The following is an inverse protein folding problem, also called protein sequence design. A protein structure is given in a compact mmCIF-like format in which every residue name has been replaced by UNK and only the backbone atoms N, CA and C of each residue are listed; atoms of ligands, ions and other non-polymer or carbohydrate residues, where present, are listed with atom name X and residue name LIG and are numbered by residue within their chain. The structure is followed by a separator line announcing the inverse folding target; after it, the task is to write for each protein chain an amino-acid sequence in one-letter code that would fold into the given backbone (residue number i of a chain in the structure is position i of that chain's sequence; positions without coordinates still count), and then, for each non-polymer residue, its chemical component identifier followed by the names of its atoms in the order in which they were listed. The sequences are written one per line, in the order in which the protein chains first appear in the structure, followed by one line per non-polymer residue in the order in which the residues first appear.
data_IF_800007982599
#
_entry.id   IF_800007982599
#
_cell.length_a   1.000
_cell.length_b   1.000
_cell.length_c   1.000
_cell.angle_alpha   90.00
_cell.angle_beta   90.00
_cell.angle_gamma   90.00
#
_symmetry.space_group_name_H-M   'P 1'
#
loop_
_entity.id
_entity.type
_entity.pdbx_description
1 polymer ?
#
# COMPACT_ATOMS: atom_id res chain seq x y z
N UNK A 1 -2.27 -14.96 -13.47
CA UNK A 1 -1.54 -13.73 -12.25
C UNK A 1 -1.75 -14.14 -11.04
N UNK A 2 -2.73 -15.00 -10.32
CA UNK A 2 -3.05 -15.50 -9.37
C UNK A 2 -2.14 -16.83 -8.74
N UNK A 3 -2.01 -17.74 -9.75
CA UNK A 3 -1.14 -18.67 -9.30
C UNK A 3 0.63 -18.21 -9.09
N UNK A 4 1.12 -17.35 -9.56
CA UNK A 4 2.56 -17.59 -9.11
C UNK A 4 2.61 -16.19 -8.73
N UNK A 5 1.58 -15.51 -8.39
CA UNK A 5 1.70 -14.42 -6.80
C UNK A 5 1.35 -15.14 -5.98
N UNK A 6 0.83 -16.64 -5.50
CA UNK A 6 0.70 -17.33 -4.65
C UNK A 6 1.72 -18.15 -4.46
N UNK A 7 2.67 -18.61 -5.60
CA UNK A 7 3.70 -19.58 -5.68
C UNK A 7 5.18 -18.37 -5.03
N UNK A 8 4.75 -17.23 -5.68
CA UNK A 8 6.35 -15.90 -5.83
C UNK A 8 7.38 -15.98 -4.29
N UNK A 9 6.44 -16.29 -3.25
CA UNK A 9 7.17 -16.32 -1.78
C UNK A 9 7.44 -17.34 -1.44
N UNK A 10 7.27 -18.62 -2.18
CA UNK A 10 7.69 -20.03 -2.11
C UNK A 10 9.04 -20.35 -3.47
N UNK A 11 8.55 -19.49 -3.81
CA UNK A 11 10.00 -19.39 -5.44
C UNK A 11 11.24 -18.27 -4.62
N UNK A 12 11.80 -18.88 -3.63
CA UNK A 12 13.51 -18.26 -3.18
C UNK A 12 14.56 -19.83 -2.70
N UNK A 13 15.28 -19.60 -3.46
CA UNK A 13 16.43 -20.10 -2.99
C UNK A 13 16.96 -20.34 -2.02
N UNK A 14 16.51 -18.86 -0.60
CA UNK A 14 16.57 -19.31 0.73
C UNK A 14 14.91 -18.71 1.23
N UNK A 15 14.18 -20.13 1.01
CA UNK A 15 13.09 -19.95 1.44
C UNK A 15 12.36 -19.62 2.98
N UNK A 16 12.91 -20.55 3.86
CA UNK A 16 13.10 -21.03 5.25
C UNK A 16 13.28 -19.17 5.65
N UNK A 17 14.66 -19.17 5.40
CA UNK A 17 15.22 -17.66 5.99
C UNK A 17 14.21 -16.64 5.82
N UNK A 18 14.16 -16.53 4.56
CA UNK A 18 13.13 -15.61 4.01
C UNK A 18 11.79 -15.36 5.06
N UNK A 19 10.70 -16.34 4.56
CA UNK A 19 9.92 -16.40 5.35
C UNK A 19 10.02 -16.17 7.14
N UNK A 20 10.99 -16.97 7.83
CA UNK A 20 11.31 -16.70 9.14
C UNK A 20 12.02 -15.41 9.81
N UNK A 21 12.84 -14.89 8.74
CA UNK A 21 13.43 -13.29 9.01
C UNK A 21 11.92 -12.12 8.87
N UNK A 22 11.32 -12.55 8.30
CA UNK A 22 10.29 -11.56 7.12
C UNK A 22 8.86 -11.80 8.48
N UNK A 23 8.66 -12.58 9.00
CA UNK A 23 7.74 -13.63 10.46
C UNK A 23 8.82 -12.19 11.62
N UNK A 24 9.70 -12.91 11.93
CA UNK A 24 10.48 -12.35 13.01
C UNK A 24 10.59 -10.77 13.06
N UNK A 25 11.05 -10.09 11.86
CA UNK A 25 11.09 -8.54 11.83
C UNK A 25 9.41 -8.05 11.87
N UNK A 26 8.67 -8.61 11.61
CA UNK A 26 7.42 -8.23 11.93
C UNK A 26 6.51 -8.18 13.40
N UNK A 27 7.36 -9.42 13.87
CA UNK A 27 6.89 -9.12 15.35
C UNK A 27 8.01 -8.64 15.97
N UNK A 28 9.21 -7.98 15.84
CA UNK A 28 9.79 -7.22 16.37
C UNK A 28 9.75 -5.76 16.16
N UNK A 29 8.79 -5.39 14.93
CA UNK A 29 8.18 -4.33 14.79
C UNK A 29 7.01 -3.87 15.63
N UNK A 30 6.50 -4.85 16.04
CA UNK A 30 5.43 -4.22 18.04
C UNK A 30 6.44 -4.03 18.92
N UNK A 31 7.48 -4.23 18.98
CA UNK A 31 7.99 -4.40 20.55
C UNK A 31 9.52 -2.81 20.38
N UNK A 32 9.65 -2.70 18.53
CA UNK A 32 10.66 -1.58 18.50
C UNK A 32 10.47 -1.04 16.90
N UNK A 33 9.37 -0.20 16.58
CA UNK A 33 8.87 -0.11 15.37
C UNK A 33 9.44 0.40 14.41
N UNK A 34 10.28 0.90 14.81
CA UNK A 34 11.42 1.56 13.40
C UNK A 34 12.19 0.85 12.45
N UNK A 35 12.75 0.51 12.84
CA UNK A 35 13.86 -0.43 12.46
C UNK A 35 13.37 -1.68 11.68
N UNK A 36 12.73 -2.78 11.99
CA UNK A 36 11.87 -4.07 11.32
C UNK A 36 11.15 -3.28 10.47
N UNK A 37 10.13 -1.84 10.74
CA UNK A 37 9.51 -1.62 10.02
C UNK A 37 9.98 -1.34 8.51
N UNK A 38 11.54 -0.16 8.97
CA UNK A 38 12.00 0.13 7.56
C UNK A 38 12.69 -1.45 6.67
N UNK A 39 13.50 -2.15 7.26
CA UNK A 39 13.57 -3.62 6.85
C UNK A 39 12.47 -4.00 6.10
N UNK A 40 11.01 -4.35 6.51
CA UNK A 40 10.29 -4.49 5.85
C UNK A 40 9.45 -3.82 4.59
N UNK A 41 9.51 -2.70 5.14
CA UNK A 41 8.98 -1.55 3.84
C UNK A 41 10.38 -1.81 2.71
N UNK A 42 11.52 -1.60 2.78
CA UNK A 42 12.82 -2.18 1.65
C UNK A 42 12.36 -3.31 1.06
N UNK A 43 12.20 -3.91 1.95
CA UNK A 43 11.98 -5.49 1.33
C UNK A 43 10.77 -5.58 0.35
N UNK A 44 9.52 -5.17 0.48
CA UNK A 44 8.33 -4.16 -0.30
C UNK A 44 8.99 -3.98 -1.30
N UNK A 45 9.88 -2.86 -1.19
CA UNK A 45 10.19 -1.59 -2.56
C UNK A 45 11.55 -3.21 -3.45
N UNK A 46 11.54 -3.77 -3.00
CA UNK A 46 12.67 -5.24 -3.73
C UNK A 46 11.55 -6.01 -3.88
N UNK A 47 10.25 -6.37 -4.18
CA UNK A 47 9.60 -7.19 -4.04
C UNK A 47 8.68 -6.39 -5.54
N UNK A 48 8.30 -4.90 -5.21
CA UNK A 48 7.56 -4.53 -6.50
C UNK A 48 8.67 -4.39 -7.89
N UNK A 49 10.19 -4.19 -7.54
CA UNK A 49 10.94 -4.01 -8.24
C UNK A 49 11.10 -5.23 -9.27
N UNK A 50 11.23 -6.28 -8.35
CA UNK A 50 11.65 -7.44 -8.73
C UNK A 50 10.42 -8.38 -9.98
N UNK A 51 9.07 -7.87 -9.33
CA UNK A 51 7.85 -8.32 -9.99
C UNK A 51 7.59 -7.31 -11.30
N UNK A 52 8.18 -6.01 -10.84
CA UNK A 52 7.97 -5.46 -12.46
C UNK A 52 8.75 -5.54 -13.34
N UNK A 53 10.14 -6.44 -13.31
CA UNK A 53 10.90 -7.23 -14.08
C UNK A 53 10.62 -8.86 -14.72
N UNK A 54 9.28 -9.13 -14.15
CA UNK A 54 8.69 -10.33 -14.44
C UNK A 54 9.45 -11.74 -13.55
N UNK A 55 10.70 -10.93 -12.94
CA UNK A 55 11.33 -11.94 -12.22
C UNK A 55 10.09 -13.23 -11.37
N UNK A 56 10.74 -14.45 -11.59
CA UNK A 56 9.72 -15.23 -11.27
C UNK A 56 10.03 -15.81 -9.53
N UNK A 57 11.45 -15.54 -8.75
CA UNK A 57 12.01 -15.54 -7.67
C UNK A 57 11.56 -14.74 -6.68
N UNK A 58 11.27 -14.93 -5.57
CA UNK A 58 11.19 -13.70 -4.53
C UNK A 58 12.69 -13.27 -3.85
N UNK A 59 12.72 -11.69 -3.83
CA UNK A 59 14.08 -11.48 -3.52
C UNK A 59 14.71 -12.13 -2.35
N UNK A 60 16.38 -11.69 -2.10
CA UNK A 60 16.73 -12.32 -0.89
C UNK A 60 16.73 -10.91 0.32
N UNK A 61 16.93 -11.52 1.77
CA UNK A 61 17.23 -10.09 2.48
C UNK A 61 18.44 -9.82 2.67
N UNK A 62 19.37 -10.53 1.78
CA UNK A 62 20.50 -9.76 1.51
C UNK A 62 20.73 -8.18 1.51
N UNK A 63 21.66 -7.39 1.76
CA UNK A 63 22.32 -6.05 1.66
C UNK A 63 21.14 -5.75 2.46
N UNK A 64 21.07 -5.90 4.07
CA UNK A 64 20.13 -5.54 4.29
C UNK A 64 20.11 -3.73 5.06
N UNK A 65 21.34 -3.10 4.72
CA UNK A 65 21.40 -1.54 4.35
C UNK A 65 20.54 -1.20 3.23
N UNK A 66 20.16 -1.41 2.42
CA UNK A 66 20.17 -0.82 0.82
C UNK A 66 18.19 -1.37 1.62
N UNK A 67 18.12 -2.51 1.97
CA UNK A 67 16.78 -2.65 2.56
C UNK A 67 16.54 -1.21 3.32
N UNK A 68 16.97 -0.65 4.57
CA UNK A 68 16.92 -0.41 5.39
C UNK A 68 16.54 1.45 4.60
N UNK A 69 17.57 1.72 3.94
CA UNK A 69 17.43 2.87 3.19
C UNK A 69 16.22 3.16 2.48
N UNK A 70 16.14 2.28 1.43
CA UNK A 70 14.87 1.94 0.67
C UNK A 70 13.41 2.64 1.59
N UNK A 71 13.44 1.33 2.85
CA UNK A 71 12.78 1.48 3.30
C UNK A 71 12.49 2.64 4.23
N UNK A 72 13.46 3.63 4.68
CA UNK A 72 13.04 4.89 5.01
C UNK A 72 12.78 5.83 3.63
N UNK A 73 13.48 5.65 2.58
CA UNK A 73 12.51 5.97 1.62
C UNK A 73 10.86 6.29 1.73
N UNK A 74 10.75 5.21 1.35
CA UNK A 74 9.02 4.38 1.24
C UNK A 74 8.66 4.93 2.59
N UNK A 75 8.76 5.06 3.85
CA UNK A 75 8.14 6.03 4.75
C UNK A 75 8.28 7.42 4.69
N UNK A 76 9.43 7.74 4.20
CA UNK A 76 9.21 9.62 4.14
C UNK A 76 8.27 9.60 2.55
N UNK A 77 8.22 8.66 2.18
CA UNK A 77 7.10 9.10 0.66
C UNK A 77 5.62 8.68 1.87
N UNK A 78 5.40 7.62 2.31
CA UNK A 78 4.12 7.44 3.11
C UNK A 78 3.90 8.45 4.34
N UNK A 79 4.55 9.44 4.88
CA UNK A 79 4.79 10.83 5.39
C UNK A 79 4.14 11.61 4.61
N UNK A 80 4.68 12.18 3.94
CA UNK A 80 4.43 13.02 2.99
C UNK A 80 3.29 13.18 1.95
N UNK A 81 2.93 11.20 1.72
CA UNK A 81 1.12 11.09 1.20
C UNK A 81 0.31 11.48 2.40
N UNK A 82 0.92 11.24 3.78
CA UNK A 82 -0.27 11.29 5.09
C UNK A 82 -0.17 12.57 4.80
N UNK A 83 0.35 13.56 4.98
CA UNK A 83 0.02 14.97 5.24
C UNK A 83 -0.61 15.69 3.58
N UNK A 84 -0.53 14.76 2.63
CA UNK A 84 -1.32 15.24 0.92
C UNK A 84 -3.07 15.03 1.54
N UNK A 85 -3.37 14.18 2.17
CA UNK A 85 -4.27 13.24 2.42
C UNK A 85 -4.99 13.44 3.73
N UNK A 86 -4.36 14.28 4.60
CA UNK A 86 -4.28 14.43 5.83
C UNK A 86 -5.36 16.03 5.81
N UNK A 87 -4.45 17.07 5.14
CA UNK A 87 -4.88 18.61 4.90
C UNK A 87 -6.87 18.43 3.86
N UNK A 88 -7.02 17.64 3.18
CA UNK A 88 -8.29 17.69 2.58
C UNK A 88 -9.62 17.16 3.86
N UNK A 89 -8.84 16.12 4.82
CA UNK A 89 -9.65 15.73 5.77
C UNK A 89 -9.84 17.05 7.21
N UNK A 90 -8.74 17.57 7.06
CA UNK A 90 -8.89 18.62 8.05
C UNK A 90 -9.50 19.74 7.37
N UNK A 91 -9.62 20.18 6.45
CA UNK A 91 -10.59 20.78 5.80
C UNK A 91 -11.79 20.75 5.41
N UNK A 92 -12.07 19.09 5.67
CA UNK A 92 -13.40 18.85 5.82
C UNK A 92 -13.77 18.82 6.80
N UNK A 93 -13.33 18.33 8.00
CA UNK A 93 -13.77 18.48 9.36
C UNK A 93 -14.22 19.66 9.51
N UNK A 94 -13.74 21.09 9.33
CA UNK A 94 -13.82 22.31 9.82
C UNK A 94 -15.21 22.69 8.47
N UNK A 95 -15.49 22.00 7.47
CA UNK A 95 -16.43 22.96 6.86
C UNK A 95 -17.43 21.96 6.60
N UNK A 96 -17.62 21.02 7.45
CA UNK A 96 -18.73 20.03 7.66
C UNK A 96 -19.08 20.12 8.93
N UNK A 97 -18.32 21.46 9.77
CA UNK A 97 -19.06 22.04 11.78
C UNK A 97 -18.27 21.10 12.60
N UNK A 98 -17.36 20.06 12.22
CA UNK A 98 -17.06 19.11 13.13
C UNK A 98 -15.92 19.48 13.84
N UNK A 99 -15.24 20.34 13.29
CA UNK A 99 -13.75 20.72 13.80
C UNK A 99 -13.74 21.55 15.01
N UNK A 100 -14.76 22.56 15.33
CA UNK A 100 -14.95 23.04 16.80
C UNK A 100 -15.33 21.81 17.58
N UNK A 101 -15.64 20.84 17.80
CA UNK A 101 -15.83 19.24 18.23
C UNK A 101 -14.42 18.69 19.02
N UNK A 102 -13.42 19.11 17.73
CA UNK A 102 -12.30 18.34 18.52
C UNK A 102 -11.51 19.43 19.37
N UNK A 103 -11.74 20.45 19.07
CA UNK A 103 -10.62 21.79 19.59
C UNK A 103 -11.02 21.63 21.44
N UNK A 104 -12.40 21.41 21.46
CA UNK A 104 -12.99 21.22 22.58
C UNK A 104 -13.04 20.56 23.62
N UNK A 105 -12.14 19.59 22.98
CA UNK A 105 -11.45 18.69 23.74
C UNK A 105 -12.46 17.14 24.51
N UNK A 106 -13.63 17.31 24.41
CA UNK A 106 -15.03 16.96 25.58
C UNK A 106 -16.02 16.12 24.65
N UNK A 107 -16.73 15.41 25.02
CA UNK A 107 -17.90 15.38 23.94
C UNK A 107 -19.10 16.45 24.65
N UNK A 108 -18.60 17.57 23.68
CA UNK A 108 -20.14 18.56 24.35
C UNK A 108 -21.11 18.01 23.70
N UNK A 109 -22.31 17.99 24.20
CA UNK A 109 -23.66 17.75 23.11
C UNK A 109 -24.04 18.52 22.25
N UNK A 110 -23.54 18.63 21.01
CA UNK A 110 -23.66 19.07 19.87
C UNK A 110 -25.04 18.68 19.54
N UNK A 111 -26.01 18.37 19.56
CA UNK A 111 -27.32 18.65 19.38
C UNK A 111 -27.20 17.52 17.97
N UNK A 112 -26.99 16.51 18.72
CA UNK A 112 -27.39 14.60 17.97
C UNK A 112 -29.17 14.46 18.37
N UNK A 113 -29.73 15.41 17.18
CA UNK A 113 -31.43 15.80 17.30
C UNK A 113 -31.85 16.56 15.90
N UNK A 114 -31.17 17.11 14.90
CA UNK A 114 -31.59 16.95 13.67
C UNK A 114 -31.30 16.29 12.67
N UNK A 115 -32.62 16.37 11.78
CA UNK A 115 -31.77 15.52 10.47
C UNK A 115 -30.97 16.25 9.85
N UNK A 116 -30.29 17.56 9.54
CA UNK A 116 -29.45 18.15 9.19
C UNK A 116 -28.46 17.99 9.70
N UNK A 117 -27.77 17.50 11.04
CA UNK A 117 -26.88 16.98 11.32
C UNK A 117 -26.32 15.79 11.56
N UNK A 118 -27.12 15.21 11.45
CA UNK A 118 -27.18 13.62 10.72
C UNK A 118 -27.07 13.31 9.40
N UNK A 119 -27.82 14.46 8.44
CA UNK A 119 -27.30 14.26 6.98
C UNK A 119 -25.75 14.60 6.74
N UNK A 120 -25.06 15.69 7.49
CA UNK A 120 -23.84 16.19 6.94
C UNK A 120 -22.56 15.05 7.96
N UNK A 121 -23.11 14.57 8.99
CA UNK A 121 -22.41 13.53 9.67
C UNK A 121 -21.95 12.10 8.26
N UNK A 122 -23.12 12.00 8.14
CA UNK A 122 -23.39 11.04 6.91
C UNK A 122 -22.61 11.45 5.28
N UNK A 123 -22.85 12.56 4.93
CA UNK A 123 -21.76 12.99 4.16
C UNK A 123 -20.38 13.33 4.15
N UNK A 124 -20.03 13.60 5.56
CA UNK A 124 -18.43 13.45 5.91
C UNK A 124 -18.02 11.73 5.84
N UNK A 125 -18.77 10.74 6.08
CA UNK A 125 -18.23 9.65 6.05
C UNK A 125 -17.96 9.13 5.05
N UNK A 126 -18.98 9.55 4.02
CA UNK A 126 -18.84 9.27 3.34
C UNK A 126 -17.90 9.78 2.24
N UNK A 127 -17.14 10.92 2.52
CA UNK A 127 -16.55 11.94 1.96
C UNK A 127 -15.03 11.09 2.23
N UNK A 128 -15.05 10.48 3.80
CA UNK A 128 -13.95 9.72 3.98
C UNK A 128 -13.54 8.47 3.74
N UNK A 129 -14.72 7.56 3.20
CA UNK A 129 -14.81 6.88 2.39
C UNK A 129 -14.39 6.55 1.05
N UNK A 130 -14.99 7.60 0.53
CA UNK A 130 -14.23 7.76 -1.09
C UNK A 130 -12.72 8.22 -1.03
N UNK A 131 -12.19 9.26 -0.14
CA UNK A 131 -10.89 9.36 -0.15
C UNK A 131 -10.13 8.15 0.36
N UNK A 132 -10.44 7.44 1.22
CA UNK A 132 -9.89 6.44 1.71
C UNK A 132 -10.05 5.05 0.35
N UNK A 133 -10.71 5.19 -0.03
CA UNK A 133 -10.82 3.83 -1.89
C UNK A 133 -9.79 4.68 -2.50
N UNK A 134 -9.81 6.05 -2.87
CA UNK A 134 -8.74 6.82 -3.68
C UNK A 134 -7.44 6.46 -3.16
N UNK A 135 -6.96 7.11 -2.07
CA UNK A 135 -5.46 6.51 -1.24
C UNK A 135 -5.43 5.29 -1.84
N UNK A 136 -6.27 4.20 -1.04
CA UNK A 136 -5.84 2.62 -1.17
C UNK A 136 -5.74 2.37 -2.99
N UNK A 137 -6.33 3.15 -4.10
CA UNK A 137 -5.95 2.96 -5.41
C UNK A 137 -4.34 3.59 -5.88
N UNK A 138 -4.08 4.81 -5.43
CA UNK A 138 -3.05 5.40 -5.87
C UNK A 138 -1.78 5.34 -5.33
N UNK A 139 -1.83 5.20 -3.50
CA UNK A 139 -0.18 4.95 -2.98
C UNK A 139 0.33 3.30 -3.63
N UNK A 140 0.06 2.61 -3.89
CA UNK A 140 0.55 1.20 -4.21
C UNK A 140 1.18 1.71 -5.57
N UNK A 141 -0.12 2.13 -6.36
CA UNK A 141 0.96 2.77 -7.75
C UNK A 141 2.28 3.89 -7.45
N UNK A 142 1.93 4.87 -6.96
CA UNK A 142 3.14 5.31 -6.19
C UNK A 142 4.47 4.80 -5.66
N UNK A 143 3.96 3.40 -4.96
CA UNK A 143 5.50 2.85 -4.53
C UNK A 143 5.71 2.12 -5.49
N UNK A 144 4.62 1.51 -6.44
CA UNK A 144 5.55 0.76 -7.65
C UNK A 144 6.29 1.82 -8.56
N UNK A 145 6.02 2.98 -8.54
CA UNK A 145 6.83 3.97 -9.72
C UNK A 145 8.60 3.96 -9.09
N UNK A 146 8.46 4.53 -7.92
CA UNK A 146 9.20 4.55 -6.71
C UNK A 146 10.26 3.21 -7.24
N UNK A 147 9.64 2.22 -6.98
CA UNK A 147 10.15 1.32 -6.64
C UNK A 147 11.34 0.66 -8.13
N UNK A 148 10.56 1.37 -9.02
CA UNK A 148 10.97 0.75 -10.72
C UNK A 148 11.96 2.34 -10.98
N UNK A 149 11.80 2.89 -11.00
CA UNK A 149 12.90 4.39 -11.10
C UNK A 149 13.46 4.69 -10.43
N UNK A 150 13.62 4.53 -9.10
CA UNK A 150 14.56 4.28 -7.95
C UNK A 150 14.82 5.83 -7.15
N UNK A 151 14.21 6.92 -7.66
CA UNK A 151 14.06 8.10 -7.20
C UNK A 151 12.75 8.06 -6.42
N UNK A 152 12.94 8.63 -5.20
CA UNK A 152 11.49 9.38 -4.24
C UNK A 152 10.58 10.53 -5.26
N UNK A 153 11.03 11.49 -5.46
CA UNK A 153 10.28 11.81 -6.68
C UNK A 153 9.35 11.53 -7.59
N UNK A 154 10.02 10.32 -8.29
CA UNK A 154 8.76 9.59 -8.92
C UNK A 154 7.60 8.89 -8.42
N UNK A 155 7.67 8.72 -7.04
CA UNK A 155 6.49 8.29 -6.33
C UNK A 155 5.47 9.41 -6.17
N UNK A 156 6.05 11.19 -6.67
CA UNK A 156 5.22 11.71 -6.47
C UNK A 156 4.83 12.27 -8.42
N UNK A 157 4.65 11.61 -9.31
CA UNK A 157 4.78 11.59 -10.36
C UNK A 157 3.58 11.74 -10.75
N UNK A 158 2.80 12.35 -10.80
CA UNK A 158 1.01 11.86 -10.77
C UNK A 158 0.83 11.29 -12.58
N UNK A 159 1.49 12.27 -13.64
CA UNK A 159 1.13 11.61 -14.80
C UNK A 159 1.58 9.94 -15.20
N UNK A 160 2.61 9.82 -14.77
CA UNK A 160 2.91 8.70 -15.40
C UNK A 160 2.37 7.64 -14.18
N UNK A 161 1.80 8.15 -12.74
CA UNK A 161 1.11 6.97 -12.01
C UNK A 161 -0.73 7.28 -12.63
N UNK A 162 -1.34 8.60 -13.17
CA UNK A 162 -2.36 8.27 -13.84
C UNK A 162 -2.80 7.61 -14.80
N UNK A 163 -1.12 7.73 -15.75
CA UNK A 163 -1.00 6.41 -16.97
C UNK A 163 -1.83 4.93 -17.07
N UNK A 164 -0.45 4.30 -15.74
CA UNK A 164 -0.91 2.98 -15.56
C UNK A 164 -2.07 2.97 -14.07
N UNK A 165 -2.64 3.40 -13.73
CA UNK A 165 -3.88 3.20 -12.87
C UNK A 165 -5.38 3.63 -13.54
N UNK A 166 -5.01 4.11 -14.99
CA UNK A 166 -6.05 3.92 -15.53
C UNK A 166 -6.01 2.76 -16.60
N UNK A 167 -5.07 1.33 -16.39
CA UNK A 167 -5.12 0.55 -17.25
C UNK A 167 -6.09 -0.59 -16.65
N UNK A 168 -6.64 -1.30 -17.36
CA UNK A 168 -7.05 -2.75 -17.12
C UNK A 168 -6.36 -3.55 -16.50
N UNK A 169 -5.33 -4.05 -16.51
CA UNK A 169 -4.15 -4.66 -16.07
C UNK A 169 -3.72 -4.40 -14.42
N UNK A 170 -3.26 -2.77 -14.64
CA UNK A 170 -3.78 -2.31 -13.22
C UNK A 170 -4.78 -2.43 -12.19
N UNK A 171 -6.03 -2.42 -12.36
CA UNK A 171 -6.86 -2.35 -12.14
C UNK A 171 -7.19 -4.07 -11.73
N UNK A 172 -7.25 -5.21 -12.29
CA UNK A 172 -7.15 -6.14 -12.12
C UNK A 172 -5.97 -6.67 -10.79
N UNK A 173 -4.77 -6.11 -10.83
CA UNK A 173 -4.23 -6.78 -9.88
C UNK A 173 -4.55 -5.79 -9.08
N UNK A 174 -4.88 -4.60 -8.77
CA UNK A 174 -5.11 -4.39 -7.45
C UNK A 174 -6.56 -4.73 -6.97
N UNK A 175 -7.17 -5.28 -7.45
CA UNK A 175 -8.31 -6.27 -6.97
C UNK A 175 -8.07 -7.26 -6.57
N UNK A 176 -6.93 -7.94 -7.36
CA UNK A 176 -7.07 -8.78 -6.58
C UNK A 176 -6.19 -9.11 -5.38
N UNK A 177 -5.24 -7.96 -5.46
CA UNK A 177 -4.61 -7.87 -3.70
C UNK A 177 -5.19 -7.66 -2.80
N UNK A 178 -6.65 -6.77 -3.10
CA UNK A 178 -7.43 -6.46 -2.09
C UNK A 178 -8.29 -7.42 -1.96
N UNK A 179 -8.96 -8.44 -2.88
CA UNK A 179 -9.83 -9.96 -2.73
C UNK A 179 -8.47 -10.58 -1.70
N UNK A 180 -7.01 -10.67 -2.23
CA UNK A 180 -6.24 -11.43 -1.07
C UNK A 180 -6.06 -11.07 0.29
N UNK A 181 -6.10 -9.97 0.15
CA UNK A 181 -5.85 -8.72 1.45
C UNK A 181 -6.78 -9.19 2.31
N UNK A 182 -8.41 -9.26 2.18
CA UNK A 182 -9.23 -9.00 2.96
C UNK A 182 -9.72 -11.02 3.28
N UNK A 183 -9.48 -11.73 2.35
CA UNK A 183 -9.55 -12.87 2.69
C UNK A 183 -8.36 -13.90 3.81
N UNK A 184 -7.39 -13.55 3.17
CA UNK A 184 -5.57 -14.22 4.04
C UNK A 184 -5.07 -12.85 4.86
N UNK A 185 -5.95 -11.49 4.93
CA UNK A 185 -5.52 -10.97 6.02
C UNK A 185 -6.10 -11.10 7.04
N UNK A 186 -7.84 -11.12 6.75
CA UNK A 186 -8.60 -11.76 7.93
C UNK A 186 -7.87 -13.08 8.76
N UNK A 187 -7.49 -13.81 8.16
CA UNK A 187 -6.93 -15.19 8.23
C UNK A 187 -6.25 -14.99 9.39
N UNK A 188 -4.94 -14.04 8.44
CA UNK A 188 -3.87 -13.44 9.34
C UNK A 188 -3.90 -13.16 10.30
N UNK A 189 -5.10 -11.70 10.75
CA UNK A 189 -5.40 -11.61 11.84
C UNK A 189 -5.52 -12.32 12.96
N UNK A 190 -6.60 -13.38 12.57
CA UNK A 190 -7.54 -14.43 13.68
C UNK A 190 -6.07 -15.18 14.57
N UNK A 191 -5.16 -15.45 13.28
CA UNK A 191 -3.90 -16.39 13.67
C UNK A 191 -2.98 -15.80 14.33
N UNK A 192 -2.98 -14.87 14.44
CA UNK A 192 -1.91 -13.76 15.14
C UNK A 192 -2.13 -14.00 16.64
N UNK A 193 -3.22 -14.70 16.87
CA UNK A 193 -3.12 -15.01 18.25
C UNK A 193 -2.41 -16.05 18.73
N UNK A 194 -2.26 -16.88 18.34
CA UNK A 194 -1.22 -17.71 18.54
C UNK A 194 0.25 -17.71 17.45
N UNK A 195 0.93 -16.29 17.43
CA UNK A 195 1.87 -15.95 16.93
C UNK A 195 2.18 -16.43 15.15
N UNK A 196 1.22 -17.74 14.94
CA UNK A 196 1.49 -17.74 13.62
C UNK A 196 0.90 -16.88 12.05
N UNK A 197 -0.52 -16.05 12.69
CA UNK A 197 -0.55 -15.28 11.96
C UNK A 197 0.06 -14.03 11.74
N UNK A 198 1.43 -13.70 12.27
CA UNK A 198 2.31 -13.03 11.65
C UNK A 198 2.80 -13.01 10.20
N UNK A 199 3.37 -14.77 10.48
CA UNK A 199 3.71 -14.91 9.05
C UNK A 199 2.78 -15.04 7.82
N UNK A 200 1.80 -15.31 7.98
CA UNK A 200 0.39 -14.85 6.71
C UNK A 200 0.41 -13.80 6.64
N UNK A 201 0.55 -12.91 7.40
CA UNK A 201 0.16 -11.28 6.89
C UNK A 201 1.50 -10.74 6.24
N UNK A 202 2.85 -11.63 6.77
CA UNK A 202 3.98 -11.19 5.52
C UNK A 202 3.61 -11.29 4.28
N UNK A 203 3.43 -12.88 4.77
CA UNK A 203 3.04 -13.55 3.08
C UNK A 203 2.24 -12.73 1.95
N UNK A 204 0.76 -12.65 2.93
CA UNK A 204 -0.31 -11.59 2.15
C UNK A 204 0.29 -10.50 1.76
N UNK A 205 1.48 -9.60 2.82
CA UNK A 205 1.99 -8.30 2.12
C UNK A 205 3.30 -8.92 0.42
N UNK A 206 3.78 -9.70 0.71
CA UNK A 206 4.49 -9.98 -0.85
C UNK A 206 3.39 -10.34 -1.85
N UNK A 207 2.42 -10.78 -1.66
CA UNK A 207 2.10 -11.09 -2.56
C UNK A 207 1.14 -10.04 -3.06
N UNK A 208 0.95 -9.18 -2.17
CA UNK A 208 -0.01 -7.74 -2.56
C UNK A 208 0.95 -7.15 -3.29
N UNK A 209 2.76 -6.82 -3.08
CA UNK A 209 3.16 -6.06 -3.76
C UNK A 209 3.81 -7.08 -5.00
N UNK A 210 4.11 -8.05 -4.89
CA UNK A 210 4.04 -8.45 -6.22
C UNK A 210 2.78 -8.05 -7.29
N UNK A 211 1.94 -8.41 -6.75
CA UNK A 211 0.19 -8.26 -8.09
C UNK A 211 0.55 -6.50 -8.57
N UNK A 212 0.42 -5.93 -7.44
CA UNK A 212 0.71 -4.04 -7.58
C UNK A 212 2.29 -4.29 -8.76
N UNK A 213 3.11 -4.82 -8.48
CA UNK A 213 4.59 -4.43 -9.24
C UNK A 213 4.16 -4.98 -10.94
N UNK A 214 3.76 -6.14 -11.05
CA UNK A 214 3.34 -6.46 -12.53
C UNK A 214 2.45 -5.79 -12.50
N UNK A 215 1.28 -5.34 -12.30
CA UNK A 215 0.25 -4.59 -12.96
C UNK A 215 0.56 -3.52 -12.86
N UNK A 216 1.20 -2.74 -12.46
CA UNK A 216 1.74 -1.61 -12.96
C UNK A 216 2.80 -1.38 -14.01
N UNK A 217 3.90 -2.07 -13.97
CA UNK A 217 4.67 -2.35 -15.29
C UNK A 217 3.80 -2.80 -16.36
N UNK A 218 2.98 -3.59 -16.37
CA UNK A 218 2.43 -4.17 -17.74
C UNK A 218 1.68 -3.37 -18.53
N UNK A 219 0.73 -2.70 -17.02
CA UNK A 219 -0.30 -1.28 -17.35
C UNK A 219 0.60 0.10 -18.27
N UNK A 220 1.83 0.29 -17.70
CA UNK A 220 2.15 1.27 -18.29
C UNK A 220 2.92 0.78 -19.61
N UNK A 221 3.49 0.13 -19.47
CA UNK A 221 4.01 -0.99 -20.95
C UNK A 221 2.67 -0.48 -22.40
N UNK A 222 2.01 -0.65 -21.88
CA UNK A 222 0.70 -1.39 -22.67
C UNK A 222 0.05 0.16 -23.30
N UNK A 223 0.33 1.07 -22.36
CA UNK A 223 -0.17 2.63 -22.56
C UNK A 223 1.11 3.31 -23.80
N UNK A 224 2.29 2.67 -23.45
CA UNK A 224 3.51 3.53 -24.07
C UNK A 224 3.06 2.52 -25.56
N UNK A 225 3.16 1.75 -25.55
CA UNK A 225 3.03 0.70 -27.33
C UNK A 225 1.98 1.56 -28.08
N UNK A 226 0.42 1.53 -27.55
CA UNK A 226 -0.68 2.36 -27.58
C UNK A 226 -0.20 4.59 -28.56
N UNK A 227 0.42 4.43 -27.68
CA UNK A 227 0.58 5.77 -28.17
C UNK A 227 2.04 5.77 -29.33
N UNK A 228 2.76 4.83 -29.41
CA UNK A 228 3.50 4.82 -30.34
C UNK A 228 2.73 3.70 -31.69
N UNK A 229 2.11 3.60 -31.34
CA UNK A 229 1.04 2.86 -32.74
C UNK A 229 0.29 4.12 -33.44
N UNK A 230 0.15 4.83 -33.19
CA UNK A 230 -1.16 6.06 -32.97
C UNK A 230 -0.01 7.12 -33.68
N UNK A 231 1.32 7.33 -33.67
CA UNK A 231 1.93 8.12 -34.06
C UNK A 231 2.64 8.11 -35.54
N UNK A 232 2.39 6.62 -35.94
CA UNK A 232 2.83 6.31 -37.46
C UNK A 232 1.73 5.79 -38.38
#
# INVERSE_FOLDING_TARGET
MLRHALSYPLNSDDRIPTILIGGVLTVLSFVIPILPQAILQGYGVRVLRSSAKDESAAPSFIDWVTLIVDGIKLLLINLAYTFVFLVPIVVALFAFGLGEQLLSGGPTPSAVGSAVDSALAAAFVLFIVVLSVAVAYIVPAAYANFAIEGSMGSAFDFSTIKEATTTSEYFTAWVLAAVIGLLLGALGIVLSVVLVGVLVLFYVQVVAFYLVGRGFSKGLAKKRRAVAETTF
#
